data_IF_241581274106
#
_entry.id   IF_241581274106
#
_cell.length_a   1.000
_cell.length_b   1.000
_cell.length_c   1.000
_cell.angle_alpha   90.00
_cell.angle_beta   90.00
_cell.angle_gamma   90.00
#
_symmetry.space_group_name_H-M   'P 1'
#
loop_
_entity.id
_entity.type
_entity.pdbx_description
1 polymer ?
#
# COMPACT_ATOMS: atom_id res chain seq x y z
N UNK A 1 19.15 0.80 0.99
CA UNK A 1 17.83 1.28 1.35
C UNK A 1 18.40 2.74 2.46
N UNK A 2 17.78 3.94 1.96
CA UNK A 2 17.31 5.08 2.70
C UNK A 2 17.30 5.27 4.27
N UNK A 3 17.77 5.19 5.05
CA UNK A 3 17.72 5.26 6.28
C UNK A 3 16.66 6.16 6.79
N UNK A 4 15.81 6.98 6.07
CA UNK A 4 14.95 7.72 6.09
C UNK A 4 13.37 6.81 5.82
N UNK A 5 13.47 5.98 4.90
CA UNK A 5 12.70 5.25 4.59
C UNK A 5 12.29 4.06 5.59
N UNK A 6 13.23 3.73 6.69
CA UNK A 6 13.20 2.51 7.12
C UNK A 6 12.04 2.56 8.04
N UNK A 7 11.44 3.70 9.25
CA UNK A 7 10.63 3.76 9.45
C UNK A 7 9.31 3.28 9.09
N UNK A 8 9.07 3.51 8.08
CA UNK A 8 8.09 3.54 7.40
C UNK A 8 7.78 1.71 6.32
N UNK A 9 9.09 1.22 6.68
CA UNK A 9 9.12 0.54 5.90
C UNK A 9 9.06 -1.53 6.57
N UNK A 10 9.15 -1.14 8.18
CA UNK A 10 9.49 -1.56 8.99
C UNK A 10 8.32 -2.68 9.25
N UNK A 11 6.98 -2.20 9.25
CA UNK A 11 6.45 -3.20 9.00
C UNK A 11 5.94 -4.28 8.50
N UNK A 12 6.50 -3.96 7.32
CA UNK A 12 6.36 -4.88 6.11
C UNK A 12 7.71 -6.06 6.48
N UNK A 13 8.79 -5.29 6.57
CA UNK A 13 10.21 -6.30 7.21
C UNK A 13 9.74 -7.35 8.34
N UNK A 14 9.09 -6.82 9.03
CA UNK A 14 8.37 -7.40 10.40
C UNK A 14 8.05 -8.67 10.01
N UNK A 15 6.92 -8.40 8.63
CA UNK A 15 6.43 -9.81 8.34
C UNK A 15 7.01 -10.90 7.40
N UNK A 16 7.82 -10.21 6.57
CA UNK A 16 9.01 -11.06 5.88
C UNK A 16 9.72 -11.93 7.06
N UNK A 17 10.81 -11.12 7.75
CA UNK A 17 11.43 -11.53 8.40
C UNK A 17 10.83 -12.77 9.74
N UNK A 18 9.29 -13.08 9.49
CA UNK A 18 8.92 -14.19 10.33
C UNK A 18 8.89 -15.50 9.16
N UNK A 19 9.34 -15.44 8.04
CA UNK A 19 9.23 -15.93 6.80
C UNK A 19 10.41 -16.46 6.32
N UNK A 20 11.27 -15.30 6.11
CA UNK A 20 12.21 -15.71 5.47
C UNK A 20 13.40 -15.01 5.72
N UNK A 21 14.81 -15.61 5.81
CA UNK A 21 16.15 -15.07 6.51
C UNK A 21 16.46 -13.30 5.60
N UNK A 22 16.77 -12.63 6.52
CA UNK A 22 16.80 -11.00 5.89
C UNK A 22 17.96 -11.02 4.80
N UNK A 23 18.94 -12.36 4.29
CA UNK A 23 19.80 -12.36 3.66
C UNK A 23 18.96 -12.42 2.56
N UNK A 24 18.00 -13.44 2.14
CA UNK A 24 16.99 -13.52 1.21
C UNK A 24 16.00 -11.84 0.53
N UNK A 25 15.45 -11.98 1.96
CA UNK A 25 14.83 -10.64 1.63
C UNK A 25 15.90 -9.63 1.18
N UNK A 26 16.74 -8.87 1.43
CA UNK A 26 17.51 -8.03 0.76
C UNK A 26 17.96 -8.25 -0.26
N UNK A 27 18.12 -9.53 -1.03
CA UNK A 27 18.14 -10.01 -2.15
C UNK A 27 16.99 -9.68 -3.46
N UNK A 28 16.12 -9.83 -2.25
CA UNK A 28 14.67 -9.96 -3.59
C UNK A 28 14.04 -8.75 -3.39
N UNK A 29 14.01 -8.24 -2.33
CA UNK A 29 12.77 -6.86 -1.51
C UNK A 29 13.94 -5.88 -2.41
N UNK A 30 13.54 -4.40 -3.12
CA UNK A 30 14.09 -3.17 -2.76
C UNK A 30 12.72 -2.36 -2.59
N UNK A 31 13.17 -1.07 -1.76
CA UNK A 31 12.31 0.07 -0.97
C UNK A 31 12.70 0.85 -2.12
N UNK A 32 11.60 1.87 -3.10
CA UNK A 32 12.08 2.90 -3.27
C UNK A 32 10.87 3.93 -3.39
N UNK A 33 11.33 4.65 -3.05
CA UNK A 33 10.47 6.38 -2.97
C UNK A 33 9.74 6.24 -4.66
N UNK A 34 8.45 6.80 -4.14
CA UNK A 34 7.54 6.76 -5.26
C UNK A 34 8.16 7.56 -6.59
N UNK A 35 8.82 9.04 -6.69
CA UNK A 35 9.64 9.93 -6.75
C UNK A 35 10.37 9.37 -8.18
N UNK A 36 11.08 7.90 -7.46
CA UNK A 36 11.92 7.49 -8.27
C UNK A 36 11.72 6.47 -9.47
N UNK A 37 10.35 6.44 -9.45
CA UNK A 37 9.46 5.58 -10.43
C UNK A 37 9.21 6.19 -11.58
N UNK A 38 9.54 7.61 -11.74
CA UNK A 38 8.54 7.97 -12.88
C UNK A 38 9.33 7.71 -13.84
N UNK A 39 8.53 7.47 -14.95
CA UNK A 39 9.41 7.29 -16.42
C UNK A 39 9.87 5.20 -16.52
N UNK A 40 10.02 4.80 -15.49
CA UNK A 40 10.08 3.64 -15.36
C UNK A 40 8.56 2.31 -16.00
N UNK A 41 9.10 1.38 -16.04
CA UNK A 41 8.20 -0.06 -16.05
C UNK A 41 8.98 -1.05 -15.88
N UNK A 42 7.77 -1.56 -14.69
CA UNK A 42 8.51 -2.93 -14.03
C UNK A 42 7.62 -3.58 -14.34
N UNK A 43 8.94 -5.09 -14.97
CA UNK A 43 7.92 -6.50 -16.08
C UNK A 43 8.30 -7.33 -14.78
N UNK A 44 7.65 -8.68 -14.61
CA UNK A 44 7.61 -9.71 -13.58
C UNK A 44 7.86 -9.32 -12.41
N UNK A 45 7.45 -8.41 -11.88
CA UNK A 45 7.70 -7.72 -10.76
C UNK A 45 6.42 -7.67 -9.74
N UNK A 46 6.32 -8.08 -8.72
CA UNK A 46 5.39 -7.61 -7.51
C UNK A 46 5.89 -6.28 -7.02
N UNK A 47 4.95 -5.43 -7.25
CA UNK A 47 4.98 -4.27 -6.53
C UNK A 47 3.92 -3.86 -5.60
N UNK A 48 4.46 -3.80 -3.97
CA UNK A 48 3.18 -3.02 -2.88
C UNK A 48 3.49 -1.84 -2.56
N UNK A 49 2.45 -0.91 -2.66
CA UNK A 49 2.44 0.66 -2.50
C UNK A 49 1.72 0.50 -1.35
N UNK A 50 1.67 0.67 0.00
CA UNK A 50 1.49 0.77 1.36
C UNK A 50 1.03 2.01 1.61
N UNK A 51 0.04 2.41 2.51
CA UNK A 51 -0.72 4.00 3.26
C UNK A 51 -0.57 4.45 1.62
N UNK A 52 -1.00 4.41 0.46
CA UNK A 52 -1.46 5.53 -0.43
C UNK A 52 -2.43 6.11 -0.63
N UNK A 53 -3.33 6.28 0.73
CA UNK A 53 -4.27 7.56 1.57
C UNK A 53 -3.59 8.45 1.46
N UNK A 54 -1.88 8.98 1.01
CA UNK A 54 -0.69 9.56 1.96
C UNK A 54 -0.34 10.16 0.35
N UNK A 55 -0.71 9.62 -0.71
CA UNK A 55 -0.22 9.83 -1.89
C UNK A 55 -1.71 10.50 -2.55
N UNK A 56 -0.92 11.47 -3.74
CA UNK A 56 -1.50 12.56 -4.25
C UNK A 56 -2.17 11.88 -5.31
N UNK A 57 -3.42 12.31 -6.24
CA UNK A 57 -3.93 11.96 -7.42
C UNK A 57 -2.87 11.83 -8.75
N UNK A 58 -2.26 12.51 -8.95
CA UNK A 58 -0.81 12.70 -9.68
C UNK A 58 0.16 11.33 -9.31
N UNK A 59 0.77 11.17 -7.94
CA UNK A 59 0.86 10.53 -7.79
C UNK A 59 0.54 8.70 -8.35
N UNK A 60 -0.38 8.58 -7.71
CA UNK A 60 -1.38 7.47 -7.80
C UNK A 60 -1.86 7.14 -9.25
N UNK A 61 -1.67 7.72 -10.26
CA UNK A 61 -1.62 7.78 -11.41
C UNK A 61 -0.57 7.46 -12.14
N UNK A 62 0.66 8.07 -11.30
CA UNK A 62 1.93 7.63 -12.20
C UNK A 62 2.04 6.31 -11.65
N UNK A 63 1.99 5.98 -10.45
CA UNK A 63 1.97 4.38 -10.12
C UNK A 63 1.37 3.46 -10.73
N UNK A 64 0.76 3.71 -10.89
CA UNK A 64 -0.40 2.91 -12.07
C UNK A 64 -0.08 2.80 -12.84
N UNK A 65 0.42 3.65 -13.53
CA UNK A 65 1.36 3.34 -15.07
C UNK A 65 2.44 2.85 -15.33
N UNK A 66 2.96 2.58 -14.40
CA UNK A 66 4.17 1.57 -14.03
C UNK A 66 4.04 0.33 -13.97
N UNK A 67 2.57 -0.51 -14.09
CA UNK A 67 2.85 -2.02 -14.58
C UNK A 67 3.45 -2.38 -16.04
N UNK A 68 4.13 -3.09 -15.98
CA UNK A 68 4.49 -3.67 -17.56
C UNK A 68 3.56 -5.37 -17.23
N UNK A 69 4.50 -6.10 -18.31
CA UNK A 69 3.92 -7.08 -18.53
C UNK A 69 4.47 -8.17 -17.31
N UNK A 70 3.68 -8.84 -16.72
CA UNK A 70 3.90 -9.83 -16.09
C UNK A 70 4.22 -9.23 -14.22
N UNK A 71 3.74 -7.96 -13.95
CA UNK A 71 3.93 -7.29 -13.17
C UNK A 71 2.61 -7.57 -12.15
N UNK A 72 2.61 -7.35 -10.91
CA UNK A 72 1.25 -7.37 -10.57
C UNK A 72 1.68 -6.16 -9.33
N UNK A 73 0.25 -5.06 -9.30
CA UNK A 73 0.44 -3.91 -8.14
C UNK A 73 -0.93 -4.13 -7.36
N UNK A 74 -0.22 -4.15 -5.74
CA UNK A 74 -0.79 -3.97 -4.72
C UNK A 74 -1.23 -2.74 -4.31
N UNK A 75 -2.02 -1.93 -4.00
CA UNK A 75 -2.31 -0.93 -3.36
C UNK A 75 -2.88 -1.27 -2.03
N UNK A 76 -2.39 -1.02 -1.09
CA UNK A 76 -2.60 -1.04 0.43
C UNK A 76 -3.17 0.85 1.19
N UNK A 77 -3.97 0.84 1.76
CA UNK A 77 -4.41 1.83 2.84
C UNK A 77 -5.43 2.19 3.18
N UNK A 78 -6.02 3.15 3.70
CA UNK A 78 -7.51 3.54 4.53
C UNK A 78 -7.59 5.20 4.23
N UNK A 79 -8.64 5.31 3.21
CA UNK A 79 -9.27 6.27 2.55
C UNK A 79 -9.18 7.63 3.75
N UNK A 80 -9.50 7.01 4.74
CA UNK A 80 -9.94 7.70 5.59
C UNK A 80 -9.21 8.14 7.18
N UNK A 81 -7.77 8.18 6.80
CA UNK A 81 -6.37 8.17 7.77
C UNK A 81 -5.54 8.74 6.82
N UNK A 82 -5.77 9.83 6.09
CA UNK A 82 -4.88 10.80 4.85
C UNK A 82 -4.43 11.86 5.79
N UNK A 83 -3.26 11.85 5.40
CA UNK A 83 -2.88 13.65 6.02
C UNK A 83 -3.36 14.55 4.80
N UNK A 84 -3.53 13.94 3.89
CA UNK A 84 -4.23 15.19 2.84
C UNK A 84 -5.59 15.53 2.63
N UNK A 85 -6.23 14.91 4.07
CA UNK A 85 -7.93 14.77 4.12
C UNK A 85 -8.41 14.00 3.16
N UNK A 86 -9.87 14.28 2.77
CA UNK A 86 -10.78 13.67 1.56
C UNK A 86 -10.29 13.96 -0.30
N UNK A 87 -9.31 14.66 -0.12
CA UNK A 87 -8.84 14.59 -1.54
C UNK A 87 -7.58 13.93 -1.65
N UNK A 88 -7.49 12.55 -1.76
CA UNK A 88 -6.45 11.94 -1.48
C UNK A 88 -6.37 11.36 -2.80
N UNK A 89 -5.31 10.34 -3.13
CA UNK A 89 -5.18 9.75 -4.31
C UNK A 89 -6.14 8.34 -4.37
N UNK A 90 -5.86 7.58 -3.08
CA UNK A 90 -6.84 7.06 -2.97
C UNK A 90 -8.05 6.85 -3.51
N UNK A 91 -8.81 8.04 -2.54
CA UNK A 91 -9.79 8.16 -2.30
C UNK A 91 -10.62 8.27 -3.84
N UNK A 92 -9.77 9.39 -4.38
CA UNK A 92 -10.14 9.55 -5.80
C UNK A 92 -10.06 8.19 -6.76
N UNK A 93 -9.33 7.38 -6.48
CA UNK A 93 -9.41 6.74 -7.55
C UNK A 93 -10.23 5.48 -7.28
N UNK A 94 -10.71 5.27 -6.21
CA UNK A 94 -12.11 4.46 -5.13
C UNK A 94 -13.10 4.91 -5.75
N UNK A 95 -12.87 5.81 -6.02
CA UNK A 95 -13.98 6.88 -6.51
C UNK A 95 -14.40 7.01 -8.00
N UNK A 96 -13.14 6.57 -8.82
CA UNK A 96 -13.64 6.50 -10.04
C UNK A 96 -13.52 5.20 -10.40
N UNK A 97 -13.47 4.31 -9.67
CA UNK A 97 -13.53 3.05 -10.12
C UNK A 97 -15.13 2.37 -9.84
N UNK A 98 -15.81 3.01 -9.13
CA UNK A 98 -17.38 2.83 -8.51
C UNK A 98 -17.90 2.64 -10.10
N UNK A 99 -18.71 1.65 -10.06
CA UNK A 99 -19.56 1.09 -11.11
C UNK A 99 -18.93 0.34 -12.16
N UNK A 100 -17.26 -0.06 -12.11
CA UNK A 100 -16.79 0.12 -13.59
C UNK A 100 -16.70 -1.45 -13.44
N UNK A 101 -16.82 -1.89 -14.45
CA UNK A 101 -16.13 -3.79 -14.20
C UNK A 101 -14.60 -3.64 -15.02
N UNK A 102 -13.63 -4.10 -14.97
CA UNK A 102 -12.41 -3.94 -14.90
C UNK A 102 -11.92 -5.59 -14.79
N UNK A 103 -11.30 -6.11 -16.04
CA UNK A 103 -10.99 -7.41 -16.05
C UNK A 103 -9.55 -7.32 -15.57
N UNK A 104 -8.85 -5.96 -15.22
CA UNK A 104 -7.49 -5.94 -14.68
C UNK A 104 -7.19 -5.53 -13.43
N UNK A 105 -8.14 -4.72 -12.53
CA UNK A 105 -8.11 -4.00 -11.83
C UNK A 105 -9.41 -4.85 -10.87
N UNK A 106 -9.14 -4.64 -9.38
CA UNK A 106 -10.31 -5.31 -8.64
C UNK A 106 -9.79 -4.27 -7.32
N UNK A 107 -10.91 -4.60 -6.19
CA UNK A 107 -11.15 -3.67 -5.22
C UNK A 107 -11.49 -4.34 -4.25
N UNK A 108 -10.34 -4.67 -3.28
CA UNK A 108 -10.94 -5.58 -2.39
C UNK A 108 -11.06 -4.74 -0.45
N UNK A 109 -12.50 -4.80 -0.56
CA UNK A 109 -12.40 -3.52 0.82
C UNK A 109 -12.78 -4.46 2.26
N UNK A 110 -11.96 -3.98 3.48
CA UNK A 110 -12.30 -4.91 4.89
C UNK A 110 -12.94 -4.46 5.33
N UNK A 111 -13.63 -4.84 6.68
CA UNK A 111 -14.42 -4.13 7.19
C UNK A 111 -14.24 -4.35 8.62
N UNK A 112 -14.53 -4.03 9.62
CA UNK A 112 -14.11 -4.20 11.15
C UNK A 112 -14.45 -5.62 11.65
N UNK A 113 -14.93 -6.62 11.20
CA UNK A 113 -14.32 -8.08 11.51
C UNK A 113 -13.76 -8.09 10.85
N UNK A 114 -12.86 -7.45 10.17
CA UNK A 114 -11.88 -8.40 9.12
C UNK A 114 -10.58 -7.93 10.40
N UNK A 115 -10.63 -7.34 11.35
CA UNK A 115 -9.66 -6.69 12.01
C UNK A 115 -9.26 -7.57 13.12
N UNK A 116 -7.78 -8.02 12.61
CA UNK A 116 -7.22 -9.07 14.04
C UNK A 116 -6.55 -8.31 14.85
N UNK A 117 -6.41 -8.46 15.98
CA UNK A 117 -6.16 -7.65 17.21
C UNK A 117 -5.98 -8.29 18.53
N UNK A 118 -5.06 -8.13 19.48
CA UNK A 118 -5.26 -8.68 20.75
C UNK A 118 -6.47 -8.12 21.60
N UNK A 119 -7.22 -9.07 21.99
CA UNK A 119 -8.66 -8.32 22.95
C UNK A 119 -7.91 -7.11 23.26
N UNK A 120 -6.85 -7.44 24.26
CA UNK A 120 -6.62 -5.78 25.06
C UNK A 120 -6.88 -4.15 23.62
N UNK A 121 -6.51 -4.49 22.91
CA UNK A 121 -6.60 -3.87 21.62
C UNK A 121 -7.79 -3.34 21.15
N UNK A 122 -8.22 -4.22 21.02
CA UNK A 122 -9.40 -4.03 20.83
C UNK A 122 -10.76 -3.04 21.51
N UNK A 123 -10.35 -3.71 23.20
CA UNK A 123 -10.91 -2.76 24.13
C UNK A 123 -10.51 -1.42 24.34
N UNK A 124 -9.28 -0.93 24.01
CA UNK A 124 -8.42 0.32 23.68
C UNK A 124 -9.46 1.23 22.33
N UNK A 125 -9.45 0.45 21.28
CA UNK A 125 -10.06 1.34 20.07
C UNK A 125 -11.59 1.31 20.59
N UNK A 126 -12.47 0.60 21.40
CA UNK A 126 -13.37 1.30 22.17
C UNK A 126 -14.13 2.21 23.12
N UNK A 127 -12.28 2.64 23.64
CA UNK A 127 -12.47 3.56 24.90
C UNK A 127 -12.06 5.06 23.95
N UNK A 128 -11.51 4.82 23.05
CA UNK A 128 -10.91 5.84 22.04
C UNK A 128 -11.84 6.47 21.07
N UNK A 129 -12.90 5.51 20.64
CA UNK A 129 -13.58 5.46 19.69
C UNK A 129 -12.63 5.76 18.67
N UNK A 130 -11.80 5.00 18.04
CA UNK A 130 -11.16 4.96 16.89
C UNK A 130 -11.56 3.99 16.11
#
# INVERSE_FOLDING_TARGET
MDKKMLPFTMPMYDVFDSTYSRANIDRFMTVEPLGFMRGRTFTNTWLIADEMQNATQEQMKMLMTRVGHGTKLVITGDPNQSDLGDENGLSDLLDRLEGLDLSHIDVVRMENEDIIRHPSVQEVIKIYDV
#
